data_IF_914352750782
#
_entry.id   IF_914352750782
#
_cell.length_a   1.000
_cell.length_b   1.000
_cell.length_c   1.000
_cell.angle_alpha   90.00
_cell.angle_beta   90.00
_cell.angle_gamma   90.00
#
_symmetry.space_group_name_H-M   'P 1'
#
loop_
_entity.id
_entity.type
_entity.pdbx_description
1 polymer ?
#
# COMPACT_ATOMS: atom_id res chain seq x y z
N UNK A 1 -18.13 44.14 18.44
CA UNK A 1 -19.14 43.43 17.76
C UNK A 1 -20.09 42.18 19.11
N UNK A 2 -21.18 42.32 18.09
CA UNK A 2 -22.09 41.12 19.26
C UNK A 2 -21.60 39.99 19.68
N UNK A 3 -22.10 39.62 20.60
CA UNK A 3 -22.26 38.17 21.31
C UNK A 3 -23.04 37.26 20.11
N UNK A 4 -24.08 37.39 19.63
CA UNK A 4 -25.07 36.69 18.42
C UNK A 4 -23.99 36.65 17.40
N UNK A 5 -23.13 37.49 16.98
CA UNK A 5 -22.57 37.67 15.82
C UNK A 5 -21.34 36.75 15.62
N UNK A 6 -21.06 36.53 17.38
CA UNK A 6 -19.87 35.52 17.47
C UNK A 6 -20.35 34.71 17.52
N UNK A 7 -21.42 34.14 18.21
CA UNK A 7 -21.99 32.40 17.63
C UNK A 7 -22.46 32.00 16.66
N UNK A 8 -22.83 32.63 15.71
CA UNK A 8 -22.64 32.67 14.61
C UNK A 8 -21.76 32.26 13.91
N UNK A 9 -20.81 32.76 13.92
CA UNK A 9 -19.50 32.50 13.37
C UNK A 9 -18.75 31.00 13.85
N UNK A 10 -19.40 31.00 15.21
CA UNK A 10 -18.82 29.61 15.50
C UNK A 10 -19.66 28.43 15.17
N UNK A 11 -20.79 28.60 14.59
CA UNK A 11 -21.81 27.55 14.09
C UNK A 11 -21.10 27.64 12.68
N UNK A 12 -21.03 28.61 11.84
CA UNK A 12 -20.56 28.55 10.44
C UNK A 12 -19.06 27.64 10.23
N UNK A 13 -18.28 28.05 11.57
CA UNK A 13 -16.81 27.15 11.67
C UNK A 13 -17.34 25.84 11.99
N UNK A 14 -18.67 25.33 12.73
CA UNK A 14 -18.04 23.81 13.32
C UNK A 14 -19.10 22.92 11.68
N UNK A 15 -19.96 23.85 10.71
CA UNK A 15 -20.76 23.61 9.89
C UNK A 15 -19.33 23.09 8.82
N UNK A 16 -18.67 24.04 8.48
CA UNK A 16 -17.59 24.10 7.71
C UNK A 16 -16.35 23.11 7.66
N UNK A 17 -16.00 22.32 8.98
CA UNK A 17 -15.04 21.72 9.61
C UNK A 17 -15.70 20.43 9.29
N UNK A 18 -17.22 20.32 9.41
CA UNK A 18 -17.47 19.08 9.26
C UNK A 18 -17.76 18.79 7.65
N UNK A 19 -18.21 19.46 6.82
CA UNK A 19 -17.99 19.18 5.64
C UNK A 19 -16.65 19.09 4.95
N UNK A 20 -15.30 19.92 5.31
CA UNK A 20 -14.49 19.77 5.12
C UNK A 20 -14.32 17.79 5.45
N UNK A 21 -14.37 17.58 6.39
CA UNK A 21 -14.37 16.33 7.26
C UNK A 21 -14.62 15.33 6.54
N UNK A 22 -16.18 15.22 5.96
CA UNK A 22 -17.06 14.33 5.26
C UNK A 22 -16.00 14.42 3.34
N UNK A 23 -15.88 15.56 3.00
CA UNK A 23 -15.40 15.73 1.57
C UNK A 23 -13.88 14.98 1.97
N UNK A 24 -12.94 15.05 2.86
CA UNK A 24 -11.99 14.30 3.06
C UNK A 24 -12.13 12.53 2.81
N UNK A 25 -13.34 12.48 3.97
CA UNK A 25 -13.47 10.96 3.56
C UNK A 25 -13.86 10.45 3.11
N UNK A 26 -14.82 11.02 1.88
CA UNK A 26 -14.75 10.63 0.36
C UNK A 26 -13.85 10.38 -0.03
N UNK A 27 -13.23 11.28 -0.70
CA UNK A 27 -11.84 11.34 -0.63
C UNK A 27 -10.90 10.19 -1.08
N UNK A 28 -10.57 9.94 0.45
CA UNK A 28 -10.20 8.68 0.75
C UNK A 28 -10.51 7.45 0.58
N UNK A 29 -11.82 7.56 0.42
CA UNK A 29 -12.98 6.22 -0.35
C UNK A 29 -12.97 5.93 -1.42
N UNK A 30 -12.25 6.76 -2.41
CA UNK A 30 -12.13 6.61 -3.80
C UNK A 30 -10.88 6.55 -4.28
N UNK A 31 -9.95 7.00 -3.25
CA UNK A 31 -8.50 7.14 -3.45
C UNK A 31 -8.72 6.12 -4.06
N UNK A 32 -7.93 5.79 -5.26
CA UNK A 32 -7.36 4.43 -5.87
C UNK A 32 -6.14 4.64 -5.38
N UNK A 33 -6.07 3.30 -4.97
CA UNK A 33 -4.74 2.85 -4.35
C UNK A 33 -3.11 3.30 -5.39
N UNK A 34 -2.35 3.91 -5.25
CA UNK A 34 -1.35 4.61 -5.66
C UNK A 34 -0.76 3.19 -6.05
N UNK A 35 -0.27 3.21 -7.67
CA UNK A 35 0.46 2.18 -9.02
C UNK A 35 1.07 1.17 -7.84
N UNK A 36 1.65 1.42 -6.83
CA UNK A 36 2.56 1.05 -5.99
C UNK A 36 2.16 -0.16 -5.28
N UNK A 37 0.54 0.65 -4.63
CA UNK A 37 -0.53 -0.26 -3.84
C UNK A 37 -0.80 -1.45 -4.84
N UNK A 38 -1.54 -1.46 -5.78
CA UNK A 38 -1.96 -2.34 -6.79
C UNK A 38 -0.93 -2.98 -7.00
N UNK A 39 0.64 -2.82 -7.52
CA UNK A 39 1.40 -3.56 -7.78
C UNK A 39 1.56 -4.86 -6.58
N UNK A 40 2.09 -4.12 -5.30
CA UNK A 40 1.79 -4.99 -3.80
C UNK A 40 0.90 -5.97 -3.85
N UNK A 41 -0.64 -5.19 -4.46
CA UNK A 41 -1.08 -6.70 -3.87
C UNK A 41 -1.40 -7.73 -5.29
N UNK A 42 -1.36 -7.26 -6.60
CA UNK A 42 -0.78 -8.34 -7.57
C UNK A 42 0.23 -9.35 -7.12
N UNK A 43 0.99 -8.75 -6.52
CA UNK A 43 2.38 -9.71 -6.20
C UNK A 43 1.70 -11.08 -4.82
N UNK A 44 1.25 -10.10 -4.05
CA UNK A 44 0.60 -10.56 -2.89
C UNK A 44 -0.23 -12.09 -3.49
N UNK A 45 -1.30 -11.65 -4.71
CA UNK A 45 -1.99 -12.87 -5.28
C UNK A 45 -0.89 -14.35 -5.44
N UNK A 46 -0.42 -13.68 -6.30
CA UNK A 46 0.95 -14.51 -6.39
C UNK A 46 1.75 -15.22 -6.00
N UNK A 47 1.21 -14.51 -3.60
CA UNK A 47 1.77 -15.39 -2.96
C UNK A 47 3.69 -14.89 -3.03
N UNK A 48 3.79 -14.01 -3.72
CA UNK A 48 4.98 -13.14 -3.53
C UNK A 48 5.05 -12.25 -2.43
N UNK A 49 5.88 -11.66 -1.42
CA UNK A 49 6.30 -11.41 -0.26
C UNK A 49 7.56 -10.57 -0.34
N UNK A 50 7.41 -9.25 -0.88
CA UNK A 50 9.04 -8.55 -0.88
C UNK A 50 9.65 -8.76 0.77
N UNK A 51 10.75 -8.73 1.19
CA UNK A 51 10.93 -8.65 2.32
C UNK A 51 11.74 -7.13 2.81
N UNK A 52 11.80 -6.28 3.62
CA UNK A 52 12.66 -5.46 4.10
C UNK A 52 13.84 -5.79 4.87
N UNK A 53 14.02 -6.87 4.20
CA UNK A 53 15.85 -7.32 4.67
C UNK A 53 17.02 -7.10 4.09
N UNK A 54 17.88 -6.91 4.30
CA UNK A 54 19.00 -6.40 3.75
C UNK A 54 19.67 -7.84 2.66
N UNK A 55 18.87 -9.04 3.47
CA UNK A 55 19.83 -10.43 2.48
C UNK A 55 18.85 -11.23 1.63
N UNK A 56 17.41 -10.66 1.80
CA UNK A 56 16.35 -11.57 1.17
C UNK A 56 15.07 -10.56 0.47
N UNK A 57 15.39 -10.68 -0.61
CA UNK A 57 14.74 -9.68 -1.75
C UNK A 57 12.88 -10.12 -1.47
N UNK A 58 12.66 -11.20 -1.71
CA UNK A 58 11.23 -12.05 -1.28
C UNK A 58 11.24 -13.38 -0.74
N UNK A 59 10.09 -14.00 -0.54
CA UNK A 59 9.59 -15.18 -0.85
C UNK A 59 8.10 -15.34 -0.92
N UNK A 60 8.28 -16.58 -1.80
CA UNK A 60 6.87 -17.24 -2.53
C UNK A 60 7.02 -18.28 -2.20
N UNK A 61 5.08 -18.23 -1.80
CA UNK A 61 5.12 -19.37 -0.92
C UNK A 61 4.30 -20.10 -1.95
N UNK A 62 4.48 -21.48 -2.77
CA UNK A 62 4.16 -22.09 -3.15
C UNK A 62 2.71 -23.48 -2.67
N UNK A 63 1.34 -22.77 -2.47
CA UNK A 63 0.66 -23.68 -1.68
C UNK A 63 0.17 -24.98 -1.94
N UNK A 64 0.24 -25.44 -3.62
CA UNK A 64 0.68 -26.89 -3.98
C UNK A 64 1.10 -28.16 -3.08
N UNK A 65 2.50 -27.30 -2.35
CA UNK A 65 3.68 -28.10 -1.99
C UNK A 65 3.83 -27.44 -0.75
N UNK A 66 3.21 -26.64 -0.32
CA UNK A 66 3.28 -26.06 1.15
C UNK A 66 4.74 -25.84 1.63
N UNK A 67 5.28 -25.16 0.72
CA UNK A 67 6.61 -24.46 0.60
C UNK A 67 6.91 -23.47 0.56
N UNK A 68 8.03 -22.97 0.82
CA UNK A 68 8.53 -21.62 1.12
C UNK A 68 9.65 -21.00 0.32
N UNK A 69 9.65 -20.52 -0.86
CA UNK A 69 10.66 -20.21 -2.26
C UNK A 69 11.45 -19.21 -1.87
N UNK A 70 12.63 -18.70 -1.15
CA UNK A 70 13.79 -17.45 -0.59
C UNK A 70 14.12 -16.92 -1.55
N UNK A 71 14.13 -15.82 -2.18
CA UNK A 71 15.16 -15.15 -3.35
C UNK A 71 16.17 -14.38 -2.10
N UNK A 72 17.11 -14.65 -2.38
CA UNK A 72 18.40 -13.76 -1.27
C UNK A 72 18.86 -12.99 -2.11
N UNK A 73 19.40 -11.96 -1.86
CA UNK A 73 19.99 -10.35 -2.50
C UNK A 73 21.41 -11.76 -2.78
N UNK A 74 21.77 -11.67 -3.99
CA UNK A 74 23.28 -11.44 -4.31
C UNK A 74 23.88 -10.58 -5.42
N UNK A 75 24.81 -9.99 -4.91
CA UNK A 75 25.37 -9.01 -5.95
C UNK A 75 26.01 -9.27 -6.76
N UNK A 76 25.82 -10.74 -7.37
CA UNK A 76 26.59 -11.63 -8.40
C UNK A 76 25.65 -11.76 -9.46
N UNK A 77 24.13 -11.73 -9.31
CA UNK A 77 23.22 -11.84 -9.91
C UNK A 77 22.73 -10.73 -10.34
N UNK A 78 22.37 -10.89 -11.79
CA UNK A 78 21.74 -9.92 -12.40
C UNK A 78 20.14 -9.76 -12.27
N UNK A 79 19.54 -8.90 -12.39
CA UNK A 79 17.91 -8.06 -12.11
C UNK A 79 17.66 -8.97 -13.42
N UNK A 80 18.20 -9.48 -14.22
CA UNK A 80 17.40 -10.71 -15.08
C UNK A 80 17.19 -11.88 -14.45
N UNK A 81 18.51 -12.46 -13.93
CA UNK A 81 18.53 -13.69 -13.33
C UNK A 81 17.60 -13.66 -12.31
N UNK A 82 17.23 -12.86 -11.13
CA UNK A 82 16.56 -12.95 -10.61
C UNK A 82 15.16 -13.05 -10.80
N UNK A 83 14.70 -11.98 -12.03
CA UNK A 83 13.60 -12.14 -12.40
C UNK A 83 13.24 -13.22 -12.84
N UNK A 84 14.25 -14.06 -13.67
CA UNK A 84 14.02 -15.68 -14.50
C UNK A 84 13.67 -16.82 -13.38
N UNK A 85 14.45 -16.66 -11.92
CA UNK A 85 14.15 -17.02 -10.68
C UNK A 85 12.83 -17.01 -9.94
N UNK A 86 12.80 -16.06 -10.14
CA UNK A 86 11.23 -15.43 -9.56
C UNK A 86 9.58 -16.18 -10.07
N UNK A 87 10.34 -15.81 -11.81
CA UNK A 87 9.45 -16.75 -12.55
C UNK A 87 9.14 -18.20 -12.24
N UNK A 88 10.30 -18.54 -12.01
CA UNK A 88 10.71 -20.38 -12.13
C UNK A 88 9.74 -21.08 -11.01
N UNK A 89 9.25 -20.07 -9.76
CA UNK A 89 8.67 -20.66 -8.62
C UNK A 89 7.66 -20.00 -8.30
N UNK A 90 6.98 -19.15 -9.92
CA UNK A 90 5.27 -18.55 -9.16
C UNK A 90 4.50 -20.21 -9.75
#
# INVERSE_FOLDING_TARGET
>A
MSEEKNENLELELIELTNEIKNKTAYYKSIQYPTSNSLFIEIFRKFHIEWKNDKNIICTIKNKKLNDVFTIFHDDNKTEKEINDLLWKHL
#
